data_IF_916625081786
#
_entry.id   IF_916625081786
#
_cell.length_a   1.000
_cell.length_b   1.000
_cell.length_c   1.000
_cell.angle_alpha   90.00
_cell.angle_beta   90.00
_cell.angle_gamma   90.00
#
_symmetry.space_group_name_H-M   'P 1'
#
loop_
_entity.id
_entity.type
_entity.pdbx_description
1 polymer ?
#
# COMPACT_ATOMS: atom_id res chain seq x y z
N UNK A 1 37.99 -55.74 -15.93
CA UNK A 1 37.04 -56.31 -14.65
C UNK A 1 35.52 -55.99 -15.05
N UNK A 2 34.99 -57.46 -14.80
CA UNK A 2 33.98 -57.98 -15.29
C UNK A 2 32.38 -57.21 -14.52
N UNK A 3 31.57 -56.94 -15.93
CA UNK A 3 30.51 -56.82 -15.32
C UNK A 3 29.38 -58.39 -15.57
N UNK A 4 28.51 -58.27 -14.11
CA UNK A 4 27.48 -59.29 -14.01
C UNK A 4 26.45 -58.92 -13.23
N UNK A 5 25.45 -59.32 -13.80
CA UNK A 5 24.12 -58.83 -13.54
C UNK A 5 23.11 -60.03 -12.85
N UNK A 6 22.34 -60.41 -11.63
CA UNK A 6 21.55 -61.65 -11.34
C UNK A 6 20.80 -60.71 -10.70
N UNK A 7 19.42 -61.06 -11.08
CA UNK A 7 17.92 -60.79 -10.54
C UNK A 7 17.66 -62.52 -10.71
N UNK A 8 16.95 -63.21 -9.51
CA UNK A 8 16.23 -64.09 -9.37
C UNK A 8 15.39 -64.28 -7.94
N UNK A 9 13.80 -64.53 -8.41
CA UNK A 9 12.91 -64.60 -7.45
C UNK A 9 13.17 -65.95 -6.57
N UNK A 10 12.66 -66.52 -5.69
CA UNK A 10 11.53 -67.40 -4.87
C UNK A 10 10.58 -66.88 -4.08
N UNK A 11 9.58 -66.78 -3.81
CA UNK A 11 8.01 -67.70 -4.19
C UNK A 11 8.20 -68.43 -2.84
N UNK A 12 7.22 -68.69 -1.43
CA UNK A 12 6.10 -69.28 -1.98
C UNK A 12 5.85 -69.44 -0.32
N UNK A 13 4.00 -69.11 -0.41
CA UNK A 13 2.92 -69.83 0.34
C UNK A 13 2.73 -69.78 2.05
N UNK A 14 1.65 -70.57 2.48
CA UNK A 14 -0.12 -70.72 1.81
C UNK A 14 -0.58 -70.20 3.07
N UNK A 15 -2.39 -70.16 2.30
CA UNK A 15 -3.31 -70.35 3.12
C UNK A 15 -3.91 -69.54 4.64
N UNK A 16 -5.18 -69.58 4.52
CA UNK A 16 -6.76 -70.21 4.20
C UNK A 16 -8.02 -68.75 3.77
N UNK A 17 -8.28 -69.39 3.00
CA UNK A 17 -10.01 -69.43 3.32
C UNK A 17 -10.95 -68.15 4.20
N UNK A 18 -12.52 -67.61 4.14
CA UNK A 18 -12.94 -68.32 3.11
C UNK A 18 -14.33 -67.22 2.64
N UNK A 19 -14.89 -67.27 1.78
CA UNK A 19 -16.04 -66.51 0.90
C UNK A 19 -18.07 -66.16 2.16
N UNK A 20 -17.71 -64.58 1.42
CA UNK A 20 -19.35 -64.61 1.41
C UNK A 20 -20.64 -64.43 2.71
N UNK A 21 -21.50 -63.27 2.68
CA UNK A 21 -22.21 -62.27 1.98
C UNK A 21 -23.06 -61.71 3.09
N UNK A 22 -22.92 -60.13 3.07
CA UNK A 22 -24.36 -59.38 2.67
C UNK A 22 -25.17 -59.53 4.38
N UNK A 23 -25.34 -58.40 4.45
CA UNK A 23 -26.16 -57.10 3.53
C UNK A 23 -26.65 -56.34 4.88
N UNK A 24 -26.56 -54.67 4.54
CA UNK A 24 -27.52 -53.15 5.10
C UNK A 24 -27.63 -53.29 7.04
N UNK A 25 -27.58 -52.12 7.10
CA UNK A 25 -27.85 -50.45 6.67
C UNK A 25 -27.44 -49.70 7.85
N UNK A 26 -26.95 -48.50 7.84
CA UNK A 26 -27.20 -47.25 8.42
C UNK A 26 -26.09 -46.69 9.21
N UNK A 27 -25.48 -45.18 8.34
CA UNK A 27 -25.16 -44.23 9.43
C UNK A 27 -23.89 -44.41 10.14
N UNK A 28 -22.48 -43.96 9.02
CA UNK A 28 -21.69 -43.18 9.77
C UNK A 28 -21.39 -41.53 10.03
N UNK A 29 -21.72 -41.01 11.06
CA UNK A 29 -20.69 -39.82 11.75
C UNK A 29 -19.59 -40.23 11.91
N UNK A 30 -18.76 -39.76 10.58
CA UNK A 30 -17.40 -39.91 11.01
C UNK A 30 -16.79 -38.38 11.87
N UNK A 31 -16.25 -38.52 12.88
CA UNK A 31 -15.56 -37.97 14.08
C UNK A 31 -14.46 -37.68 12.96
N UNK A 32 -13.77 -36.57 13.07
CA UNK A 32 -12.68 -36.04 12.16
C UNK A 32 -11.79 -35.41 13.59
N UNK A 33 -10.84 -36.92 13.68
CA UNK A 33 -9.99 -36.40 14.70
C UNK A 33 -8.83 -35.71 14.44
N UNK A 34 -9.03 -34.47 14.30
CA UNK A 34 -7.96 -33.35 14.45
C UNK A 34 -7.45 -33.11 15.29
N UNK A 35 -5.97 -34.04 15.90
CA UNK A 35 -5.49 -33.22 17.19
C UNK A 35 -5.06 -32.08 16.97
N UNK A 36 -5.50 -31.33 18.00
CA UNK A 36 -5.42 -29.81 18.23
C UNK A 36 -4.39 -29.94 18.59
N UNK A 37 -3.13 -29.48 17.14
CA UNK A 37 -1.66 -28.73 17.31
C UNK A 37 -1.97 -27.14 18.25
N UNK A 38 -1.49 -27.68 19.29
CA UNK A 38 -1.84 -26.29 20.48
C UNK A 38 -0.15 -25.02 19.61
N UNK A 39 -0.97 -24.18 19.58
CA UNK A 39 0.02 -22.96 18.97
C UNK A 39 0.71 -22.69 20.04
N UNK A 40 1.96 -22.13 20.08
CA UNK A 40 2.99 -22.25 20.66
C UNK A 40 2.44 -20.53 20.91
N UNK A 41 2.00 -19.67 21.88
CA UNK A 41 2.10 -18.20 22.29
C UNK A 41 1.36 -17.30 22.02
N UNK A 42 0.40 -17.04 22.66
CA UNK A 42 -0.08 -15.61 23.09
C UNK A 42 0.24 -14.73 22.82
N UNK A 43 0.70 -13.64 21.36
CA UNK A 43 1.22 -12.50 21.96
C UNK A 43 0.09 -11.52 22.45
N UNK A 44 -0.24 -10.95 23.03
CA UNK A 44 -1.61 -10.23 23.69
C UNK A 44 -1.42 -8.87 22.01
N UNK A 45 -2.14 -9.27 21.40
CA UNK A 45 -2.34 -7.75 20.48
C UNK A 45 -2.28 -6.92 21.16
N UNK A 46 -0.91 -5.70 19.91
CA UNK A 46 -1.15 -4.12 20.69
C UNK A 46 -1.98 -3.14 20.71
N UNK A 47 -2.86 -2.85 21.71
CA UNK A 47 -4.26 -2.03 21.99
C UNK A 47 -3.34 -0.80 22.05
N UNK A 48 -3.72 0.03 20.97
CA UNK A 48 -3.03 1.53 21.32
C UNK A 48 -4.53 2.44 22.27
N UNK A 49 -5.07 1.62 23.26
CA UNK A 49 -6.15 2.14 23.39
C UNK A 49 -5.40 2.63 25.06
N UNK A 50 -4.45 1.73 25.23
CA UNK A 50 -3.78 1.72 26.59
C UNK A 50 -3.09 2.76 26.50
N UNK A 51 -2.47 3.53 25.97
CA UNK A 51 -1.78 5.06 25.20
C UNK A 51 -2.46 6.07 25.97
N UNK A 52 -2.32 7.21 26.96
CA UNK A 52 -3.10 7.59 27.31
C UNK A 52 -2.75 9.10 26.47
N UNK A 53 -4.01 9.76 26.04
CA UNK A 53 -4.11 10.81 25.08
C UNK A 53 -3.29 12.18 25.78
N UNK A 54 -2.42 12.78 25.09
CA UNK A 54 -1.50 13.63 25.57
C UNK A 54 -2.02 15.10 24.66
N UNK A 55 -2.28 15.94 25.38
CA UNK A 55 -2.50 17.43 24.84
C UNK A 55 -1.78 18.37 25.29
N UNK A 56 -0.50 17.86 24.86
CA UNK A 56 0.62 18.77 24.81
C UNK A 56 0.70 19.71 23.16
N UNK A 57 0.88 20.93 22.94
CA UNK A 57 1.30 21.33 21.97
C UNK A 57 2.39 20.99 21.24
N UNK A 58 2.76 20.44 20.40
CA UNK A 58 3.21 19.31 19.69
C UNK A 58 3.21 20.30 18.18
N UNK A 59 3.83 20.89 17.72
CA UNK A 59 3.83 21.72 16.40
C UNK A 59 3.56 21.01 14.96
N UNK A 60 4.26 21.19 14.19
CA UNK A 60 4.18 20.99 12.35
C UNK A 60 5.23 19.73 12.59
N UNK A 61 4.76 18.84 11.95
CA UNK A 61 5.70 17.38 11.00
C UNK A 61 7.42 18.26 11.15
N UNK A 62 8.36 18.11 11.52
CA UNK A 62 9.01 16.71 12.54
C UNK A 62 8.98 16.95 14.01
N UNK A 63 7.94 17.81 14.30
CA UNK A 63 7.78 17.88 16.02
C UNK A 63 8.88 18.19 16.55
N UNK A 64 10.01 17.78 16.89
CA UNK A 64 11.05 17.93 17.28
C UNK A 64 12.40 18.70 16.67
N UNK A 65 12.69 19.39 17.18
CA UNK A 65 14.16 19.64 16.66
C UNK A 65 15.55 18.63 17.01
N UNK A 66 16.52 18.52 15.48
CA UNK A 66 17.46 18.12 16.81
C UNK A 66 18.52 18.44 17.99
N UNK A 67 18.87 17.55 18.58
CA UNK A 67 19.96 17.84 19.96
C UNK A 67 20.75 18.76 19.40
N UNK A 68 21.65 19.34 20.38
CA UNK A 68 22.41 20.48 20.38
C UNK A 68 23.81 20.00 19.73
N UNK A 69 24.47 20.25 18.61
CA UNK A 69 25.22 19.42 17.96
C UNK A 69 25.26 18.49 17.18
N UNK A 70 24.14 18.34 16.80
CA UNK A 70 23.27 17.14 15.98
C UNK A 70 22.65 17.57 14.78
N UNK A 71 22.74 17.18 13.75
CA UNK A 71 22.01 17.27 12.42
C UNK A 71 21.94 15.81 11.79
N UNK A 72 21.30 16.39 10.31
CA UNK A 72 20.85 15.42 9.32
C UNK A 72 22.21 14.85 8.50
N UNK A 73 22.23 13.99 8.14
CA UNK A 73 23.34 13.17 6.94
C UNK A 73 23.16 13.92 5.81
N UNK A 74 21.96 13.39 5.23
CA UNK A 74 21.19 14.16 3.95
C UNK A 74 20.27 14.61 4.22
N UNK A 75 19.41 15.95 3.07
CA UNK A 75 18.14 15.84 2.87
C UNK A 75 17.52 15.19 3.55
N UNK A 76 16.45 15.42 4.60
CA UNK A 76 15.50 14.27 5.11
C UNK A 76 13.99 14.39 3.96
N UNK A 77 13.62 12.89 3.83
CA UNK A 77 12.98 12.37 3.40
C UNK A 77 11.83 12.64 4.15
N UNK A 78 10.63 13.77 3.02
CA UNK A 78 9.43 14.29 3.67
C UNK A 78 8.39 13.46 2.91
N UNK A 79 7.02 13.16 3.18
CA UNK A 79 5.87 12.80 2.09
C UNK A 79 4.73 12.93 2.88
N UNK A 80 3.66 13.48 1.79
CA UNK A 80 2.32 13.88 2.62
C UNK A 80 1.23 12.49 2.81
N UNK A 81 1.83 11.39 2.30
CA UNK A 81 1.31 10.30 2.38
C UNK A 81 2.01 9.07 1.75
N UNK A 82 2.62 8.15 3.06
CA UNK A 82 3.14 7.17 2.67
C UNK A 82 2.99 5.77 4.08
N UNK A 83 3.63 4.79 4.21
CA UNK A 83 3.33 3.87 4.74
C UNK A 83 5.12 3.44 5.54
N UNK A 84 4.73 3.34 7.24
CA UNK A 84 6.14 3.11 7.82
C UNK A 84 5.79 1.81 8.73
N UNK A 85 6.77 1.13 9.10
CA UNK A 85 6.28 -0.33 9.79
C UNK A 85 7.06 0.04 10.97
N UNK A 86 6.03 -0.04 12.16
CA UNK A 86 6.68 0.50 13.65
C UNK A 86 6.50 -1.41 14.48
N UNK A 87 7.85 -1.37 15.04
CA UNK A 87 7.34 -2.59 15.74
C UNK A 87 6.69 -2.39 17.15
N UNK A 88 5.05 -2.89 17.12
CA UNK A 88 4.63 -2.61 18.30
C UNK A 88 4.45 -3.51 19.09
N UNK A 89 5.21 -3.80 20.13
CA UNK A 89 5.24 -4.77 21.18
C UNK A 89 6.12 -5.81 20.45
N UNK A 90 6.99 -5.58 19.09
CA UNK A 90 7.83 -6.07 18.55
C UNK A 90 7.33 -6.96 17.23
N UNK A 91 6.17 -7.28 16.94
CA UNK A 91 5.02 -7.01 15.50
C UNK A 91 5.21 -6.17 14.89
N UNK A 92 5.88 -6.15 13.63
CA UNK A 92 6.24 -5.17 12.42
C UNK A 92 4.66 -4.74 11.57
N UNK A 93 3.77 -3.48 11.94
CA UNK A 93 2.88 -3.23 12.38
C UNK A 93 2.92 -2.14 11.16
N UNK A 94 2.57 -2.05 9.52
CA UNK A 94 2.71 -0.97 8.36
C UNK A 94 1.15 0.12 9.35
N UNK A 95 1.88 1.02 9.44
CA UNK A 95 1.15 2.71 9.65
C UNK A 95 0.91 3.72 8.65
N UNK A 96 -0.15 4.24 7.56
CA UNK A 96 -0.07 5.23 7.00
C UNK A 96 -0.05 6.76 7.32
N UNK A 97 0.19 7.49 6.74
CA UNK A 97 0.15 8.69 7.32
C UNK A 97 1.66 9.75 6.44
N UNK A 98 1.52 11.04 7.31
CA UNK A 98 2.95 12.08 6.81
C UNK A 98 4.06 11.28 7.49
N UNK A 99 5.26 11.17 6.71
CA UNK A 99 6.46 10.92 7.34
C UNK A 99 7.60 11.78 6.80
N UNK A 100 8.38 11.66 8.26
CA UNK A 100 9.34 12.53 7.87
C UNK A 100 10.67 11.40 8.40
N UNK A 101 11.89 11.46 8.11
CA UNK A 101 12.64 10.50 8.22
C UNK A 101 14.14 10.85 7.75
N UNK A 102 15.27 10.45 8.27
CA UNK A 102 16.52 11.23 8.23
C UNK A 102 17.65 10.26 8.86
N UNK A 103 18.51 10.26 8.30
CA UNK A 103 19.92 9.82 9.37
C UNK A 103 20.73 11.11 9.87
N UNK A 104 20.99 11.15 11.39
CA UNK A 104 21.80 11.37 12.62
C UNK A 104 23.00 11.76 12.62
N UNK A 105 23.98 12.60 12.42
CA UNK A 105 25.41 12.27 12.65
C UNK A 105 25.25 14.01 13.44
N UNK A 106 26.81 14.24 13.63
CA UNK A 106 27.13 15.02 14.31
C UNK A 106 27.23 16.02 13.31
N UNK A 107 26.73 17.68 13.65
CA UNK A 107 26.84 18.90 12.80
C UNK A 107 28.28 19.33 11.98
N UNK A 108 27.86 19.79 11.24
CA UNK A 108 29.16 20.21 10.68
C UNK A 108 30.23 21.01 10.88
N UNK A 109 29.88 21.60 11.77
CA UNK A 109 30.22 22.79 12.64
C UNK A 109 31.20 21.92 14.21
N UNK A 110 30.32 20.55 14.11
CA UNK A 110 30.78 20.33 15.70
C UNK A 110 31.70 19.66 15.86
N UNK A 111 32.23 20.08 16.64
CA UNK A 111 33.85 19.58 17.45
C UNK A 111 33.92 18.31 17.66
N UNK A 112 32.86 17.71 18.76
CA UNK A 112 32.32 17.21 19.79
C UNK A 112 31.91 15.59 19.41
N UNK A 113 32.16 14.38 19.76
CA UNK A 113 32.89 13.10 19.41
C UNK A 113 31.19 12.78 19.39
N UNK A 114 30.87 11.75 18.65
CA UNK A 114 28.77 11.08 18.43
C UNK A 114 29.19 10.35 19.66
N UNK A 115 28.14 11.17 20.42
CA UNK A 115 27.37 10.08 21.60
C UNK A 115 26.14 9.59 21.30
N UNK A 116 26.13 8.17 21.56
CA UNK A 116 24.53 7.13 21.01
C UNK A 116 23.95 7.30 22.76
N UNK A 117 24.14 7.26 23.56
CA UNK A 117 23.55 7.73 24.97
C UNK A 117 23.13 9.32 24.92
N UNK A 118 23.59 10.45 24.42
CA UNK A 118 23.37 11.41 24.26
C UNK A 118 21.90 11.74 23.07
N UNK A 119 22.38 11.10 21.91
CA UNK A 119 21.20 11.07 20.90
C UNK A 119 20.41 10.35 21.53
N UNK A 120 20.16 9.19 22.09
CA UNK A 120 18.93 8.63 22.65
C UNK A 120 18.48 9.32 23.93
N UNK A 121 19.29 9.48 24.50
CA UNK A 121 18.65 10.23 25.83
C UNK A 121 17.55 11.80 25.74
N UNK A 122 18.59 12.39 24.77
CA UNK A 122 17.77 13.82 24.35
C UNK A 122 16.32 13.32 23.59
N UNK A 123 16.23 12.85 22.78
CA UNK A 123 14.58 12.02 22.30
C UNK A 123 14.37 11.47 22.72
N UNK A 124 14.22 10.16 24.00
CA UNK A 124 13.65 9.72 25.26
C UNK A 124 12.70 10.76 26.23
N UNK A 125 13.61 12.09 26.72
CA UNK A 125 13.14 13.15 27.45
C UNK A 125 12.19 13.88 26.83
N UNK A 126 12.63 14.45 25.71
CA UNK A 126 11.93 15.24 25.04
C UNK A 126 10.38 14.71 24.43
N UNK A 127 10.23 13.11 23.84
CA UNK A 127 9.29 12.91 23.23
C UNK A 127 8.39 12.70 24.82
N UNK A 128 8.69 12.04 25.71
CA UNK A 128 8.12 11.72 27.25
C UNK A 128 7.76 12.69 27.84
N UNK A 129 8.14 14.34 27.73
CA UNK A 129 8.02 15.90 28.31
C UNK A 129 6.65 16.07 27.24
N UNK A 130 6.37 15.58 26.26
CA UNK A 130 4.94 15.77 25.30
C UNK A 130 4.14 14.65 25.42
N UNK A 131 4.45 13.22 26.39
CA UNK A 131 3.23 12.81 26.87
C UNK A 131 3.23 11.70 25.93
N UNK A 132 4.31 11.55 25.16
CA UNK A 132 4.87 10.25 24.74
C UNK A 132 5.47 9.46 25.56
N UNK A 133 4.74 7.89 24.98
CA UNK A 133 4.88 6.62 25.51
C UNK A 133 6.11 5.70 24.79
N UNK A 134 6.60 5.06 25.18
CA UNK A 134 8.07 3.76 24.83
C UNK A 134 7.05 2.87 24.68
N UNK A 135 6.52 1.86 23.46
CA UNK A 135 6.08 0.89 23.32
C UNK A 135 6.74 -0.41 23.00
N UNK A 136 8.06 -0.02 22.71
CA UNK A 136 8.50 -1.00 22.65
C UNK A 136 10.77 -0.61 22.19
N UNK A 137 11.44 -1.17 22.62
CA UNK A 137 12.44 -0.91 23.09
C UNK A 137 13.33 -2.34 23.00
N UNK A 138 13.87 -2.71 21.85
CA UNK A 138 14.82 -4.03 21.54
C UNK A 138 14.95 -4.25 20.14
N UNK A 139 14.97 -5.60 19.58
CA UNK A 139 15.64 -6.32 18.55
C UNK A 139 13.89 -6.73 18.09
N UNK A 140 14.00 -6.78 16.97
CA UNK A 140 12.75 -7.28 15.81
C UNK A 140 13.17 -8.73 15.79
N UNK A 141 12.28 -9.34 15.57
CA UNK A 141 12.44 -11.09 15.44
C UNK A 141 12.92 -11.16 13.68
N UNK A 142 13.59 -11.99 13.43
CA UNK A 142 13.53 -12.28 12.48
C UNK A 142 12.63 -12.45 11.31
N UNK A 143 11.79 -13.53 12.18
CA UNK A 143 10.06 -13.97 11.73
C UNK A 143 9.78 -12.95 11.02
N UNK A 144 9.38 -11.70 11.89
CA UNK A 144 8.87 -10.59 11.23
C UNK A 144 9.72 -9.87 10.64
N UNK A 145 10.85 -9.63 10.17
CA UNK A 145 11.53 -9.02 9.22
C UNK A 145 11.41 -10.05 7.66
N UNK A 146 11.50 -10.94 7.82
CA UNK A 146 11.11 -12.00 6.79
C UNK A 146 9.60 -11.94 6.30
N UNK A 147 8.97 -12.08 6.95
CA UNK A 147 7.07 -11.44 6.85
C UNK A 147 7.29 -9.90 6.15
N UNK A 148 7.96 -9.29 6.37
CA UNK A 148 7.44 -7.98 6.26
C UNK A 148 8.30 -7.13 4.54
N UNK A 149 9.22 -8.33 4.26
CA UNK A 149 10.70 -7.85 3.25
C UNK A 149 9.91 -7.86 2.22
N UNK A 150 8.59 -8.37 1.69
CA UNK A 150 8.16 -8.53 0.22
C UNK A 150 7.29 -6.89 0.18
N UNK A 151 6.90 -6.28 1.39
CA UNK A 151 6.07 -5.37 1.59
C UNK A 151 7.10 -4.03 1.59
N UNK A 152 8.14 -3.79 2.13
CA UNK A 152 8.79 -2.86 2.82
C UNK A 152 9.83 -2.48 1.17
N UNK A 153 8.63 -1.92 0.52
CA UNK A 153 9.24 -1.69 -0.66
C UNK A 153 10.79 -0.32 -0.53
N UNK A 154 10.43 0.47 0.39
CA UNK A 154 11.00 1.97 0.67
C UNK A 154 12.66 1.28 2.01
N UNK A 155 12.66 -0.14 2.44
CA UNK A 155 13.96 -0.67 2.99
C UNK A 155 15.39 -0.01 2.43
N UNK A 156 16.06 0.63 2.56
CA UNK A 156 17.36 0.85 2.81
C UNK A 156 17.56 2.46 1.57
N UNK A 157 16.48 3.08 1.85
CA UNK A 157 16.19 5.04 1.21
C UNK A 157 16.52 5.55 3.13
N UNK A 158 17.05 6.76 2.47
CA UNK A 158 17.50 7.81 3.55
C UNK A 158 16.44 8.08 4.46
N UNK A 159 16.98 7.71 5.94
CA UNK A 159 16.82 7.47 7.07
C UNK A 159 15.95 6.23 7.43
N UNK A 160 16.89 5.14 6.99
CA UNK A 160 15.82 3.93 7.21
C UNK A 160 16.25 3.51 8.54
N UNK A 161 15.77 2.71 8.80
CA UNK A 161 16.17 1.76 10.29
C UNK A 161 16.86 0.48 9.84
N UNK A 162 18.20 0.22 10.60
CA UNK A 162 18.93 -1.24 10.43
C UNK A 162 18.13 -1.74 11.42
N UNK A 163 16.69 -2.61 11.41
CA UNK A 163 16.11 -3.94 12.15
C UNK A 163 16.93 -5.25 12.33
N UNK A 164 18.12 -5.30 11.34
CA UNK A 164 18.52 -6.47 11.61
C UNK A 164 19.06 -7.02 12.56
N UNK A 165 20.49 -5.33 13.08
CA UNK A 165 21.61 -5.66 13.20
C UNK A 165 21.78 -4.74 15.24
N UNK A 166 20.36 -3.30 14.65
CA UNK A 166 20.50 -2.91 15.87
C UNK A 166 18.89 -2.79 16.46
N UNK A 167 18.91 -2.79 17.83
CA UNK A 167 17.97 -2.49 18.88
C UNK A 167 17.13 -1.00 18.34
N UNK A 168 15.62 -1.24 18.53
CA UNK A 168 14.90 0.29 17.94
C UNK A 168 14.18 0.31 18.93
N UNK A 169 13.59 1.92 19.48
CA UNK A 169 13.12 2.64 20.39
C UNK A 169 11.89 2.73 19.24
N UNK A 170 10.45 2.27 19.98
CA UNK A 170 9.42 2.89 19.26
C UNK A 170 8.49 4.09 20.46
N UNK A 171 8.26 5.11 19.91
CA UNK A 171 7.13 6.17 20.82
C UNK A 171 5.73 5.89 20.29
N UNK A 172 5.09 6.28 20.92
CA UNK A 172 3.55 7.08 20.35
C UNK A 172 2.64 8.13 21.33
N UNK A 173 2.73 9.05 20.42
CA UNK A 173 2.23 10.06 21.43
C UNK A 173 0.46 10.33 20.69
N UNK A 174 -0.35 9.87 21.57
CA UNK A 174 -1.92 10.36 21.02
C UNK A 174 -1.93 11.44 21.29
N UNK A 175 -2.83 11.65 20.53
CA UNK A 175 -3.88 13.03 20.13
C UNK A 175 -5.04 13.24 20.53
N UNK A 176 -5.65 14.24 20.64
CA UNK A 176 -7.33 14.13 20.59
C UNK A 176 -7.92 14.10 19.43
N UNK A 177 -7.35 14.62 18.44
CA UNK A 177 -7.48 14.29 16.57
C UNK A 177 -7.82 12.83 15.98
N UNK A 178 -7.14 11.99 16.59
CA UNK A 178 -6.95 10.78 16.30
C UNK A 178 -5.69 10.34 15.35
N UNK A 179 -4.75 11.54 14.38
CA UNK A 179 -3.81 11.81 13.88
C UNK A 179 -2.22 11.36 15.15
N UNK A 180 -2.37 10.68 15.67
CA UNK A 180 -1.39 9.55 16.73
C UNK A 180 -0.08 10.08 16.19
N UNK A 181 1.14 10.43 16.71
CA UNK A 181 2.32 10.63 15.70
C UNK A 181 3.09 9.06 16.93
N UNK A 182 3.73 8.59 15.44
CA UNK A 182 4.19 7.39 15.91
C UNK A 182 5.92 7.86 15.60
N UNK A 183 7.09 7.24 16.39
CA UNK A 183 8.51 7.81 16.42
C UNK A 183 9.25 6.74 16.35
N UNK A 184 9.86 6.55 15.69
CA UNK A 184 11.27 5.73 16.50
C UNK A 184 12.76 5.82 15.54
N UNK A 185 13.60 5.39 16.61
CA UNK A 185 15.24 5.41 16.94
C UNK A 185 15.69 4.40 16.71
N UNK A 186 17.22 4.71 16.16
CA UNK A 186 17.73 3.49 16.00
C UNK A 186 19.29 4.17 16.16
N UNK A 187 20.63 3.63 16.59
CA UNK A 187 21.81 4.20 16.20
C UNK A 187 22.79 2.83 17.19
N UNK A 188 23.38 3.23 16.23
CA UNK A 188 25.13 2.90 16.56
C UNK A 188 26.30 3.46 17.16
N UNK A 189 27.52 2.90 17.08
CA UNK A 189 28.75 3.90 17.47
C UNK A 189 28.82 5.28 16.19
N UNK A 190 28.28 5.08 15.59
CA UNK A 190 28.68 6.27 14.39
C UNK A 190 28.03 6.94 13.96
N UNK A 191 26.34 6.55 14.04
CA UNK A 191 25.02 7.60 13.23
C UNK A 191 23.97 7.12 14.17
N UNK A 192 22.92 7.49 14.05
CA UNK A 192 21.40 7.36 14.56
C UNK A 192 20.29 7.78 13.24
N UNK A 193 19.41 7.27 13.24
CA UNK A 193 18.20 7.79 12.41
C UNK A 193 17.09 8.05 13.23
N UNK A 194 16.34 8.79 12.73
CA UNK A 194 15.17 9.07 13.19
C UNK A 194 14.07 8.41 12.33
N UNK A 195 12.34 8.00 12.61
CA UNK A 195 11.82 8.50 11.67
C UNK A 195 10.18 8.50 12.16
N UNK A 196 9.70 9.50 11.75
CA UNK A 196 8.25 10.05 12.32
C UNK A 196 7.19 9.93 11.91
N UNK A 197 5.93 9.24 12.08
CA UNK A 197 4.76 9.35 11.39
C UNK A 197 3.72 10.02 11.90
N UNK A 198 3.10 11.26 11.43
CA UNK A 198 1.89 11.61 11.84
C UNK A 198 0.89 10.39 10.99
N UNK A 199 0.06 10.11 12.19
CA UNK A 199 -1.20 9.24 11.04
C UNK A 199 -2.55 10.12 10.39
N UNK A 200 -2.95 10.31 8.98
CA UNK A 200 -3.50 10.71 8.76
C UNK A 200 -4.40 9.90 7.92
N UNK A 201 -5.70 10.43 7.82
CA UNK A 201 -6.39 9.51 6.70
C UNK A 201 -5.80 9.63 5.59
N UNK A 202 -6.37 8.69 4.75
CA UNK A 202 -6.03 8.98 3.17
C UNK A 202 -6.98 9.60 2.91
N UNK A 203 -6.87 10.92 1.79
CA UNK A 203 -7.37 11.60 1.51
C UNK A 203 -7.54 11.75 0.06
N UNK A 204 -8.34 10.39 -0.96
CA UNK A 204 -8.94 10.02 -1.77
C UNK A 204 -8.76 11.40 -2.77
N UNK A 205 -8.44 11.93 -3.73
CA UNK A 205 -8.27 13.07 -4.49
C UNK A 205 -9.09 12.87 -5.97
N UNK A 206 -8.62 11.27 -6.36
CA UNK A 206 -9.44 10.83 -7.06
C UNK A 206 -10.85 10.69 -7.19
N UNK A 207 -11.60 12.19 -7.64
CA UNK A 207 -13.02 11.95 -8.00
C UNK A 207 -13.49 11.33 -9.42
N UNK A 208 -14.70 10.84 -8.64
CA UNK A 208 -15.64 10.35 -10.21
C UNK A 208 -16.48 11.68 -10.18
N UNK A 209 -15.59 12.42 -11.00
CA UNK A 209 -16.44 13.83 -11.79
C UNK A 209 -17.64 13.34 -11.69
N UNK A 210 -18.61 14.50 -10.65
CA UNK A 210 -19.85 14.23 -10.35
C UNK A 210 -20.59 14.89 -12.20
N UNK A 211 -21.83 14.68 -12.67
CA UNK A 211 -22.31 15.56 -14.14
C UNK A 211 -22.07 16.81 -14.07
N UNK A 212 -22.53 17.27 -13.07
CA UNK A 212 -22.50 18.90 -12.81
C UNK A 212 -21.12 19.33 -13.06
N UNK A 213 -19.92 19.27 -12.07
CA UNK A 213 -18.52 18.89 -12.71
C UNK A 213 -18.14 18.48 -13.80
N UNK A 214 -18.86 17.02 -14.04
CA UNK A 214 -18.55 17.13 -15.64
C UNK A 214 -19.04 18.15 -16.50
N UNK A 215 -20.16 18.69 -16.52
CA UNK A 215 -21.27 19.79 -17.71
C UNK A 215 -19.88 21.09 -17.25
N UNK A 216 -19.58 21.21 -15.97
CA UNK A 216 -19.11 22.62 -16.15
C UNK A 216 -17.67 22.39 -16.36
N UNK A 217 -16.82 21.67 -16.57
CA UNK A 217 -15.66 21.70 -17.43
C UNK A 217 -15.61 21.53 -19.14
N UNK A 218 -16.91 20.63 -19.14
CA UNK A 218 -17.13 20.20 -20.98
C UNK A 218 -17.09 21.69 -20.95
N UNK A 219 -18.31 22.52 -20.59
CA UNK A 219 -18.64 24.01 -20.80
C UNK A 219 -17.72 25.26 -20.95
N UNK A 220 -16.62 24.52 -19.96
CA UNK A 220 -15.20 26.07 -19.69
C UNK A 220 -14.26 25.39 -20.44
N UNK A 221 -13.57 24.66 -20.95
CA UNK A 221 -12.89 23.83 -21.60
C UNK A 221 -12.75 23.02 -22.59
N UNK A 222 -14.24 22.40 -22.88
CA UNK A 222 -14.82 21.53 -24.13
C UNK A 222 -14.34 19.89 -23.97
N UNK A 223 -13.30 19.83 -22.31
CA UNK A 223 -12.73 18.77 -22.15
C UNK A 223 -12.86 18.84 -20.78
N UNK A 224 -13.57 17.59 -20.52
CA UNK A 224 -13.06 16.79 -19.00
C UNK A 224 -12.56 15.50 -18.76
N UNK A 225 -11.81 15.39 -17.50
CA UNK A 225 -10.59 14.04 -17.40
C UNK A 225 -11.12 13.77 -16.28
N UNK A 226 -11.39 12.10 -16.78
CA UNK A 226 -12.24 10.88 -15.53
C UNK A 226 -11.04 10.19 -15.22
N UNK A 227 -10.76 9.59 -13.98
CA UNK A 227 -10.02 8.30 -14.02
C UNK A 227 -11.48 7.35 -13.75
N UNK A 228 -11.52 6.29 -14.86
CA UNK A 228 -12.15 5.28 -14.60
C UNK A 228 -11.35 4.26 -14.62
N UNK A 229 -11.94 3.32 -13.34
CA UNK A 229 -10.90 2.14 -13.09
C UNK A 229 -11.45 0.89 -14.17
N UNK A 230 -10.57 -0.34 -14.45
CA UNK A 230 -10.57 -1.12 -15.15
C UNK A 230 -10.33 -2.27 -14.15
N UNK A 231 -10.45 -3.48 -14.67
CA UNK A 231 -9.97 -4.35 -14.40
C UNK A 231 -8.02 -4.41 -15.10
N UNK A 232 -6.95 -5.30 -14.43
CA UNK A 232 -5.98 -5.09 -14.72
C UNK A 232 -5.84 -5.83 -16.07
N UNK A 233 -4.97 -5.03 -17.31
CA UNK A 233 -5.22 -5.60 -18.56
C UNK A 233 -6.39 -5.69 -19.10
N UNK A 234 -7.62 -5.53 -18.69
CA UNK A 234 -9.28 -5.65 -19.38
C UNK A 234 -9.28 -4.20 -19.50
N UNK A 235 -10.85 -4.27 -20.10
CA UNK A 235 -11.30 -3.27 -20.72
C UNK A 235 -12.77 -3.33 -19.79
N UNK A 236 -13.08 -4.11 -19.13
CA UNK A 236 -14.16 -4.51 -17.64
C UNK A 236 -14.01 -3.39 -17.10
N UNK A 237 -15.24 -2.52 -17.20
CA UNK A 237 -15.45 -1.83 -15.61
C UNK A 237 -15.61 -2.40 -14.71
N UNK A 238 -15.20 -1.60 -13.47
CA UNK A 238 -15.70 -1.94 -12.21
C UNK A 238 -16.55 -1.22 -11.51
N UNK A 239 -17.17 -1.30 -10.60
CA UNK A 239 -18.61 -0.72 -10.06
C UNK A 239 -18.34 1.06 -10.34
N UNK A 240 -17.29 1.40 -9.50
CA UNK A 240 -16.83 3.00 -9.55
C UNK A 240 -16.89 3.56 -10.89
N UNK A 241 -16.62 2.95 -12.63
CA UNK A 241 -16.43 2.84 -13.82
C UNK A 241 -17.79 2.99 -14.33
N UNK A 242 -18.27 2.22 -13.48
CA UNK A 242 -20.15 2.19 -13.84
C UNK A 242 -20.79 3.50 -12.96
N UNK A 243 -20.10 3.80 -12.11
CA UNK A 243 -20.75 4.80 -11.51
C UNK A 243 -20.45 5.81 -12.03
N UNK A 244 -19.38 6.49 -12.62
CA UNK A 244 -18.80 7.16 -13.60
C UNK A 244 -19.58 7.23 -15.33
N UNK A 245 -19.67 6.32 -15.92
CA UNK A 245 -20.94 6.27 -16.92
C UNK A 245 -22.10 6.70 -16.47
N UNK A 246 -22.64 6.42 -14.88
CA UNK A 246 -23.90 6.86 -14.95
C UNK A 246 -23.87 8.35 -14.64
N UNK A 247 -22.88 9.22 -14.29
CA UNK A 247 -22.84 10.65 -14.38
C UNK A 247 -22.56 11.16 -15.30
N UNK A 248 -21.62 10.45 -16.89
CA UNK A 248 -21.41 11.34 -18.48
C UNK A 248 -22.80 11.07 -18.91
N UNK A 249 -23.87 9.66 -18.37
CA UNK A 249 -25.12 9.40 -18.97
C UNK A 249 -25.76 10.83 -18.43
N UNK A 250 -25.91 11.40 -17.35
CA UNK A 250 -26.49 12.24 -16.76
C UNK A 250 -26.39 13.97 -17.53
N UNK A 251 -25.03 13.90 -17.66
CA UNK A 251 -24.58 14.84 -18.80
C UNK A 251 -25.18 14.98 -20.00
N UNK A 252 -24.75 13.50 -20.75
CA UNK A 252 -25.88 13.41 -22.06
C UNK A 252 -27.31 13.50 -22.26
N UNK A 253 -27.77 13.21 -20.53
CA UNK A 253 -29.31 13.57 -20.83
C UNK A 253 -29.53 14.93 -20.72
N UNK A 254 -29.21 15.63 -19.87
CA UNK A 254 -29.33 16.99 -19.73
C UNK A 254 -29.14 18.04 -20.59
N UNK A 255 -28.46 17.80 -22.01
CA UNK A 255 -28.20 18.02 -23.23
C UNK A 255 -28.17 17.23 -24.85
N UNK A 256 -29.19 17.27 -25.29
CA UNK A 256 -29.83 16.42 -26.06
C UNK A 256 -28.42 16.60 -27.67
N UNK A 257 -27.85 18.02 -27.22
CA UNK A 257 -27.37 18.34 -28.55
C UNK A 257 -25.80 17.85 -28.42
N UNK A 258 -25.60 17.61 -27.09
CA UNK A 258 -23.99 17.40 -26.93
C UNK A 258 -23.32 16.17 -27.71
N UNK A 259 -22.39 16.45 -27.98
CA UNK A 259 -22.00 14.88 -29.10
C UNK A 259 -20.40 14.95 -28.09
N UNK A 260 -19.58 14.05 -27.46
CA UNK A 260 -18.48 13.92 -26.89
C UNK A 260 -17.67 12.58 -27.39
N UNK A 261 -16.16 13.29 -27.81
CA UNK A 261 -14.79 11.70 -27.76
C UNK A 261 -14.78 11.39 -26.87
N UNK A 262 -14.45 10.12 -26.57
CA UNK A 262 -14.26 9.07 -25.39
C UNK A 262 -12.65 8.46 -26.05
N UNK A 263 -11.87 9.63 -24.98
CA UNK A 263 -10.06 9.32 -25.21
C UNK A 263 -9.93 8.36 -24.12
N UNK A 264 -9.25 7.11 -24.50
CA UNK A 264 -8.48 6.59 -23.54
C UNK A 264 -6.88 6.61 -23.39
N UNK A 265 -6.74 6.88 -22.47
CA UNK A 265 -5.28 6.93 -22.24
C UNK A 265 -4.54 5.87 -21.03
N UNK A 266 -3.33 5.24 -21.33
CA UNK A 266 -2.50 4.18 -20.68
C UNK A 266 -1.05 5.13 -19.90
N UNK A 267 -0.79 4.29 -18.86
CA UNK A 267 0.95 4.99 -18.75
C UNK A 267 1.64 4.03 -19.45
N UNK A 268 3.00 4.37 -19.21
CA UNK A 268 4.07 3.68 -20.03
C UNK A 268 4.48 2.14 -19.83
N UNK A 269 3.67 1.64 -19.40
CA UNK A 269 4.08 0.44 -18.95
C UNK A 269 3.96 -0.50 -19.95
N UNK A 270 4.63 -1.57 -20.96
CA UNK A 270 4.36 -2.25 -21.26
C UNK A 270 4.68 -1.95 -22.73
N UNK A 271 3.89 -2.63 -24.25
CA UNK A 271 4.20 -2.63 -25.15
C UNK A 271 3.75 -1.48 -25.76
N UNK A 272 3.99 -0.28 -26.93
CA UNK A 272 3.28 1.09 -27.26
C UNK A 272 1.80 0.48 -28.05
N UNK A 273 2.03 -0.94 -28.89
CA UNK A 273 0.96 -1.17 -30.09
C UNK A 273 -0.03 -1.65 -28.74
N UNK A 274 -0.12 -2.26 -27.68
CA UNK A 274 -0.33 -3.03 -26.98
C UNK A 274 -1.65 -2.12 -26.02
N UNK A 275 -1.31 -1.10 -25.67
CA UNK A 275 -1.51 -0.18 -24.98
C UNK A 275 -2.32 0.97 -25.53
N UNK A 276 -2.36 0.82 -27.17
CA UNK A 276 -3.05 1.46 -28.07
C UNK A 276 -4.51 1.11 -28.10
N UNK A 277 -3.96 -0.38 -28.62
CA UNK A 277 -5.60 -1.22 -28.50
C UNK A 277 -6.11 -1.39 -26.85
N UNK A 278 -5.59 -1.61 -25.89
CA UNK A 278 -6.12 -1.39 -24.81
C UNK A 278 -7.15 -0.25 -23.78
N UNK A 279 -5.87 0.77 -24.39
CA UNK A 279 -6.89 2.06 -24.35
C UNK A 279 -8.45 2.18 -25.18
N UNK A 280 -7.95 1.72 -26.66
CA UNK A 280 -9.17 1.94 -27.30
C UNK A 280 -10.54 1.10 -27.12
N UNK A 281 -10.12 -0.03 -26.68
CA UNK A 281 -11.37 -1.20 -25.86
C UNK A 281 -11.49 -0.54 -24.68
N UNK A 282 -11.07 -0.03 -23.92
CA UNK A 282 -11.50 0.83 -22.77
C UNK A 282 -12.99 2.10 -23.25
N UNK A 283 -12.46 2.55 -23.84
CA UNK A 283 -12.59 3.98 -24.29
C UNK A 283 -14.17 3.03 -24.97
N UNK A 284 -14.19 1.94 -25.71
CA UNK A 284 -15.43 1.39 -26.06
C UNK A 284 -16.25 0.92 -25.08
N UNK A 285 -15.69 0.52 -23.88
CA UNK A 285 -16.31 -0.07 -23.28
C UNK A 285 -16.95 0.96 -22.54
N UNK A 286 -16.42 2.01 -22.15
CA UNK A 286 -17.08 3.16 -21.76
C UNK A 286 -18.73 3.80 -22.48
N UNK A 287 -18.16 3.92 -24.59
CA UNK A 287 -18.98 4.55 -25.25
C UNK A 287 -20.18 3.01 -25.52
N UNK A 288 -20.20 2.12 -24.96
CA UNK A 288 -21.11 0.98 -25.18
C UNK A 288 -22.07 1.07 -24.05
N UNK A 289 -21.50 1.13 -22.93
CA UNK A 289 -22.07 1.47 -21.34
C UNK A 289 -23.30 2.42 -21.39
N UNK A 290 -22.09 3.73 -21.86
CA UNK A 290 -23.22 4.52 -21.85
C UNK A 290 -24.52 4.73 -23.02
N UNK A 291 -24.29 4.27 -24.14
CA UNK A 291 -25.34 3.75 -25.10
C UNK A 291 -26.22 2.39 -24.58
N UNK A 292 -25.80 1.44 -23.94
CA UNK A 292 -26.61 0.92 -22.87
C UNK A 292 -27.68 1.60 -22.41
N UNK A 293 -27.22 2.80 -21.84
CA UNK A 293 -28.07 3.67 -21.11
C UNK A 293 -28.75 4.76 -21.34
N UNK A 294 -29.40 4.44 -23.26
CA UNK A 294 -30.21 4.99 -23.71
C UNK A 294 -29.57 6.47 -24.31
N UNK A 295 -28.69 6.50 -24.73
CA UNK A 295 -27.57 7.37 -25.32
C UNK A 295 -27.28 7.15 -27.00
N UNK A 296 -27.54 7.47 -28.07
CA UNK A 296 -27.45 7.41 -29.31
C UNK A 296 -26.23 7.54 -29.61
N UNK A 297 -25.50 6.00 -29.90
CA UNK A 297 -23.97 5.91 -30.65
C UNK A 297 -23.50 7.15 -31.10
N UNK A 298 -24.60 7.58 -31.95
CA UNK A 298 -24.11 8.58 -33.68
C UNK A 298 -23.57 9.80 -32.51
N UNK A 299 -23.66 9.86 -31.59
CA UNK A 299 -23.47 11.57 -30.25
C UNK A 299 -22.16 10.91 -29.75
N UNK A 300 -21.57 9.81 -29.97
CA UNK A 300 -20.21 9.33 -29.06
C UNK A 300 -19.24 8.89 -30.14
N UNK A 301 -18.10 8.92 -29.77
CA UNK A 301 -16.65 7.98 -30.69
C UNK A 301 -16.08 7.93 -29.66
N UNK A 302 -15.00 6.78 -30.02
CA UNK A 302 -14.15 6.29 -28.41
C UNK A 302 -12.66 6.00 -29.40
N UNK A 303 -12.09 6.32 -28.83
CA UNK A 303 -10.38 6.46 -29.54
C UNK A 303 -9.36 6.42 -28.46
N UNK A 304 -8.44 5.22 -28.86
CA UNK A 304 -7.20 5.15 -28.03
C UNK A 304 -6.04 5.40 -28.42
N UNK A 305 -5.66 6.45 -26.87
CA UNK A 305 -3.99 7.02 -27.74
C UNK A 305 -2.66 6.40 -26.82
N UNK A 306 -2.81 5.41 -25.80
CA UNK A 306 -2.16 4.68 -25.68
C UNK A 306 -1.36 5.58 -24.46
N UNK A 307 0.20 5.60 -24.60
CA UNK A 307 0.99 6.14 -23.08
C UNK A 307 1.21 7.58 -23.74
N UNK A 308 0.39 8.26 -25.17
CA UNK A 308 0.77 9.34 -25.52
C UNK A 308 -0.12 10.73 -25.01
N UNK A 309 0.73 11.67 -24.94
CA UNK A 309 0.06 12.84 -23.93
C UNK A 309 0.12 12.75 -22.63
N UNK A 310 1.30 12.34 -21.64
CA UNK A 310 1.23 12.00 -20.55
C UNK A 310 0.27 13.17 -19.77
N UNK A 311 -0.04 13.25 -18.74
CA UNK A 311 -0.61 14.70 -17.67
C UNK A 311 0.29 14.36 -16.32
N UNK A 312 0.81 13.50 -16.16
CA UNK A 312 1.80 13.41 -15.16
C UNK A 312 3.21 12.60 -15.39
N UNK A 313 4.15 12.49 -14.05
CA UNK A 313 5.00 11.84 -14.54
C UNK A 313 5.47 10.22 -14.42
N UNK A 314 5.63 9.28 -15.58
CA UNK A 314 5.63 7.86 -15.22
C UNK A 314 5.93 7.54 -14.72
N UNK A 315 7.29 8.17 -13.88
CA UNK A 315 8.30 7.88 -12.96
C UNK A 315 7.97 7.27 -11.68
N UNK A 316 6.86 8.24 -11.49
CA UNK A 316 6.41 7.44 -10.12
C UNK A 316 4.91 6.85 -10.03
N UNK A 317 4.33 6.11 -9.46
CA UNK A 317 3.26 5.50 -9.19
C UNK A 317 1.95 6.25 -9.45
N UNK A 318 2.10 7.14 -8.90
CA UNK A 318 1.34 8.37 -8.73
C UNK A 318 1.00 9.23 -9.96
N UNK A 319 2.00 8.93 -10.57
CA UNK A 319 1.97 9.67 -11.91
C UNK A 319 1.34 8.81 -12.96
N UNK A 320 1.76 7.65 -12.68
CA UNK A 320 0.98 6.56 -13.81
C UNK A 320 -0.35 6.24 -13.43
N UNK A 321 -0.45 6.11 -12.32
CA UNK A 321 -2.18 6.26 -11.62
C UNK A 321 -3.23 7.44 -12.50
N UNK A 322 -2.54 8.62 -12.32
CA UNK A 322 -2.76 9.83 -13.16
C UNK A 322 -2.89 9.76 -14.90
N UNK A 323 -1.93 8.90 -15.39
CA UNK A 323 -2.15 8.79 -17.28
C UNK A 323 -3.02 7.97 -17.34
N UNK A 324 -3.18 6.45 -16.20
CA UNK A 324 -4.49 5.57 -16.66
C UNK A 324 -5.60 6.53 -16.91
N UNK A 325 -6.64 7.24 -17.88
CA UNK A 325 -7.36 8.38 -17.48
C UNK A 325 -8.10 7.66 -18.83
N UNK A 326 -9.16 8.22 -18.91
CA UNK A 326 -10.15 8.76 -19.83
C UNK A 326 -11.03 9.99 -20.12
N UNK A 327 -10.81 11.07 -20.95
CA UNK A 327 -11.00 11.99 -21.70
C UNK A 327 -12.26 12.06 -22.70
N UNK A 328 -13.40 13.16 -21.80
CA UNK A 328 -13.78 13.17 -22.51
C UNK A 328 -13.85 14.97 -23.13
N UNK A 329 -14.58 14.55 -24.62
CA UNK A 329 -14.24 15.79 -25.21
C UNK A 329 -15.39 16.39 -26.20
N UNK A 330 -15.73 17.21 -26.13
CA UNK A 330 -16.70 17.82 -26.80
C UNK A 330 -16.49 17.99 -28.49
N UNK A 331 -17.52 17.31 -29.17
CA UNK A 331 -17.06 17.57 -31.27
C UNK A 331 -18.05 18.56 -31.43
#
# INVERSE_FOLDING_TARGET
MKKTLIILSIGALFAACNKKTEQKTDTVAIEDGRAAEKSPGGATQFDINSIPVSNAEVGELPFFSFPKGLDFQNKPVQRSYDMLFFPLKGVMTPIEGKIWKTYVVNGKSNTEEWSLPYFLKSYDDAIAKVGGVKIFDGKVSQQELDRITPEAKYFGEEGSIDYWNEPVKVYVIRRPNGDDIYIQLYGNTATGAIQILQKAPFEQTISILKSDEIKKELDAKGKAVLHINFDTDKASLQPDGKTAVDEITKVLKSDSHLKLAINGYTDNSGNDAHNVQLSKDRATAVLNAIATSGIDKVRLSAEGFGSKNPIADNSSEEGKAQNRRVELVKR
#
